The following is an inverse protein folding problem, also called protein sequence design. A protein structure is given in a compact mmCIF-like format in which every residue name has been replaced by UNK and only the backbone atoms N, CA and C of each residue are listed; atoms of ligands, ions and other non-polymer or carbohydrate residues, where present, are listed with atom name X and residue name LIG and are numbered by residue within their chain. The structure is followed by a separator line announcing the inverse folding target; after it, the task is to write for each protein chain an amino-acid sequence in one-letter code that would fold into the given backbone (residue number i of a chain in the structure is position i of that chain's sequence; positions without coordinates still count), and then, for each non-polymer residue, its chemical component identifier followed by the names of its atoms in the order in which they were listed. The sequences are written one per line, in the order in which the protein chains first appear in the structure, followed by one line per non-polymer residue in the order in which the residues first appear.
data_IF_509717795361
#
_entry.id   IF_509717795361
#
_cell.length_a   1.000
_cell.length_b   1.000
_cell.length_c   1.000
_cell.angle_alpha   90.00
_cell.angle_beta   90.00
_cell.angle_gamma   90.00
#
_symmetry.space_group_name_H-M   'P 1'
#
loop_
_entity.id
_entity.type
_entity.pdbx_description
1 polymer ?
#
# COMPACT_ATOMS: atom_id res chain seq x y z
N UNK A 1 13.61 31.99 -2.71
CA UNK A 1 12.64 31.43 -2.93
C UNK A 1 11.49 30.35 -2.91
N UNK A 2 10.29 30.69 -3.16
CA UNK A 2 9.49 29.91 -1.90
C UNK A 2 8.85 28.39 -3.13
N UNK A 3 9.08 27.57 -2.23
CA UNK A 3 8.54 26.26 -3.05
C UNK A 3 7.26 26.19 -3.18
N UNK A 4 6.94 25.62 -4.75
CA UNK A 4 5.41 25.82 -5.40
C UNK A 4 4.64 24.63 -4.11
N UNK A 5 3.34 25.12 -3.94
CA UNK A 5 2.65 24.66 -3.22
C UNK A 5 2.21 22.96 -3.71
N UNK A 6 2.25 22.56 -4.42
CA UNK A 6 2.44 21.51 -5.23
C UNK A 6 3.40 20.39 -4.70
N UNK A 7 4.45 20.82 -4.81
CA UNK A 7 5.97 20.31 -4.26
C UNK A 7 5.82 20.69 -2.71
N UNK A 8 5.46 21.06 -1.99
CA UNK A 8 5.38 21.35 -0.46
C UNK A 8 3.90 20.23 -0.54
N UNK A 9 3.02 20.02 -1.14
CA UNK A 9 2.12 18.70 -1.09
C UNK A 9 2.37 17.60 -1.22
N UNK A 10 3.77 17.53 -1.98
CA UNK A 10 4.04 16.22 -2.63
C UNK A 10 5.50 15.78 -1.52
N UNK A 11 6.26 16.81 -1.28
CA UNK A 11 7.10 16.19 0.11
C UNK A 11 6.48 16.17 1.30
N UNK A 12 5.65 16.85 1.90
CA UNK A 12 4.59 16.16 2.88
C UNK A 12 3.90 14.98 2.29
N UNK A 13 3.60 14.18 1.49
CA UNK A 13 2.76 12.84 1.13
C UNK A 13 3.87 12.19 1.15
N UNK A 14 5.26 12.57 0.60
CA UNK A 14 6.49 11.42 1.35
C UNK A 14 7.43 11.46 2.29
N UNK A 15 7.25 12.09 3.22
CA UNK A 15 7.89 11.84 4.68
C UNK A 15 6.53 11.68 5.65
N UNK A 16 5.42 11.38 4.87
CA UNK A 16 4.31 10.96 6.24
C UNK A 16 4.17 9.83 5.95
N UNK A 17 4.82 8.91 4.88
CA UNK A 17 5.35 7.25 5.73
C UNK A 17 6.16 7.28 6.61
N UNK A 18 5.90 6.54 7.69
CA UNK A 18 6.70 6.34 8.91
C UNK A 18 7.22 5.14 9.09
N UNK A 19 8.35 4.71 9.19
CA UNK A 19 9.25 3.50 9.37
C UNK A 19 8.95 2.87 10.77
N UNK A 20 8.63 1.67 11.63
CA UNK A 20 8.02 1.44 12.83
C UNK A 20 9.45 0.44 13.23
N UNK A 21 9.89 0.46 12.17
CA UNK A 21 10.90 -1.37 13.07
C UNK A 21 11.83 0.06 14.19
N UNK A 22 12.68 0.84 13.94
CA UNK A 22 13.28 1.29 15.08
C UNK A 22 12.22 1.38 16.16
N UNK A 23 11.10 1.67 16.36
CA UNK A 23 10.25 1.64 17.73
C UNK A 23 9.91 0.58 18.02
N UNK A 24 9.53 -0.36 17.05
CA UNK A 24 9.40 -2.06 17.40
C UNK A 24 10.06 -2.74 17.96
N UNK A 25 11.86 -2.27 17.63
CA UNK A 25 12.49 -3.15 18.43
C UNK A 25 13.14 -2.48 19.42
N UNK A 26 12.87 -0.67 20.01
CA UNK A 26 12.75 -0.66 21.38
C UNK A 26 11.50 -1.28 22.54
N UNK A 27 10.54 -1.65 21.57
CA UNK A 27 9.46 -1.70 22.88
C UNK A 27 9.92 -3.63 22.58
N UNK A 28 10.16 -4.46 21.94
CA UNK A 28 10.51 -5.56 22.04
C UNK A 28 11.51 -5.63 23.17
N UNK A 29 12.59 -5.03 23.09
CA UNK A 29 14.13 -4.90 24.32
C UNK A 29 13.00 -4.72 26.02
N UNK A 30 12.09 -3.56 25.70
CA UNK A 30 11.06 -3.33 27.43
C UNK A 30 10.26 -4.67 27.51
N UNK A 31 10.73 -5.76 26.73
CA UNK A 31 9.55 -7.58 27.24
C UNK A 31 8.69 -7.08 26.71
N UNK A 32 7.74 -6.07 26.00
CA UNK A 32 6.81 -6.22 25.18
C UNK A 32 7.02 -7.75 23.82
N UNK A 33 5.71 -7.89 23.55
CA UNK A 33 5.23 -9.21 22.78
C UNK A 33 4.44 -8.92 21.36
N UNK A 34 5.10 -9.55 20.58
CA UNK A 34 4.01 -9.73 19.30
C UNK A 34 2.43 -9.23 19.47
N UNK A 35 2.19 -9.80 21.12
CA UNK A 35 0.34 -9.80 21.13
C UNK A 35 0.52 -8.71 21.73
N UNK A 36 1.18 -8.04 21.81
CA UNK A 36 0.62 -6.66 22.96
C UNK A 36 -0.31 -5.67 21.84
N UNK A 37 -1.20 -4.76 22.26
CA UNK A 37 -2.23 -4.17 22.12
C UNK A 37 -1.36 -2.94 21.25
N UNK A 38 -0.36 -2.24 21.96
CA UNK A 38 0.32 -1.12 21.33
C UNK A 38 1.29 -1.65 20.34
N UNK A 39 1.89 -2.99 20.15
CA UNK A 39 2.74 -2.74 18.88
C UNK A 39 1.90 -3.68 17.58
N UNK A 40 0.73 -4.24 18.13
CA UNK A 40 0.04 -4.35 16.73
C UNK A 40 -0.42 -3.34 16.22
N UNK A 41 -0.91 -2.13 17.14
CA UNK A 41 -1.40 -0.43 16.43
C UNK A 41 -0.16 -0.26 15.70
N UNK A 42 0.90 -0.13 16.29
CA UNK A 42 1.83 0.99 15.91
C UNK A 42 2.56 0.17 14.75
N UNK A 43 2.47 -0.92 14.48
CA UNK A 43 3.06 -1.79 13.50
C UNK A 43 1.43 -1.58 12.55
N UNK A 44 0.13 -1.90 12.55
CA UNK A 44 -1.18 -1.59 11.86
C UNK A 44 -0.71 0.05 11.40
N UNK A 45 -0.74 0.65 12.19
CA UNK A 45 -0.84 2.31 11.71
C UNK A 45 0.17 2.33 10.39
N UNK A 46 1.63 2.30 11.05
CA UNK A 46 2.82 2.15 9.79
C UNK A 46 2.32 1.56 8.78
N UNK A 47 1.78 0.36 8.67
CA UNK A 47 1.82 -0.06 7.12
C UNK A 47 0.06 0.49 6.59
N UNK A 48 -0.43 0.94 7.51
CA UNK A 48 -1.92 1.73 6.38
C UNK A 48 -0.98 2.93 6.22
N UNK A 49 -0.44 3.61 6.95
CA UNK A 49 0.40 5.00 6.58
C UNK A 49 1.40 4.72 5.36
N UNK A 50 1.75 4.09 5.20
CA UNK A 50 2.77 3.65 3.57
C UNK A 50 1.87 3.19 2.51
N UNK A 51 0.87 2.41 2.97
CA UNK A 51 -0.16 2.63 1.78
C UNK A 51 -0.92 3.89 1.34
N UNK A 52 -1.31 4.77 2.69
CA UNK A 52 -2.21 6.26 2.14
C UNK A 52 -1.21 7.30 1.58
N UNK A 53 0.40 7.34 2.16
CA UNK A 53 0.83 8.40 1.53
C UNK A 53 1.44 7.96 0.15
N UNK A 54 1.99 6.51 -0.22
CA UNK A 54 2.23 6.33 -1.98
C UNK A 54 1.08 6.58 -2.95
N UNK A 55 -0.23 6.39 -2.17
CA UNK A 55 -1.56 6.95 -3.40
C UNK A 55 -1.70 8.23 -3.00
N UNK A 56 -1.59 8.96 -2.42
CA UNK A 56 -1.51 10.48 -1.89
C UNK A 56 -0.35 10.89 -2.78
N UNK A 57 0.60 10.60 -2.87
CA UNK A 57 2.21 10.75 -4.06
C UNK A 57 1.75 10.52 -5.29
N UNK A 58 0.99 9.65 -5.52
CA UNK A 58 0.60 9.62 -7.04
C UNK A 58 -0.33 10.26 -7.80
N UNK A 59 -1.57 10.22 -6.66
CA UNK A 59 -2.89 11.08 -7.03
C UNK A 59 -1.94 12.72 -7.37
N UNK A 60 -0.59 13.20 -6.51
CA UNK A 60 -0.17 14.41 -6.53
C UNK A 60 0.68 14.71 -7.77
N UNK A 61 1.12 13.49 -7.74
CA UNK A 61 2.08 13.33 -9.37
C UNK A 61 1.05 13.67 -10.60
N UNK A 62 -0.36 12.78 -10.79
CA UNK A 62 -0.83 12.99 -11.61
C UNK A 62 -1.48 14.53 -12.18
N UNK A 63 -1.76 15.04 -10.44
CA UNK A 63 -2.49 16.41 -10.88
C UNK A 63 -1.02 17.73 -11.18
N UNK A 64 0.10 17.44 -11.20
CA UNK A 64 1.61 18.22 -11.42
C UNK A 64 1.73 18.18 -12.93
N UNK A 65 1.05 16.91 -13.86
CA UNK A 65 1.30 16.50 -15.00
C UNK A 65 0.21 17.29 -15.88
N UNK A 66 -0.63 17.74 -14.97
CA UNK A 66 -1.71 18.34 -15.92
C UNK A 66 -1.46 19.99 -15.36
N UNK A 67 -1.77 20.94 -16.16
CA UNK A 67 -1.18 22.28 -16.30
C UNK A 67 -2.38 23.41 -15.23
N UNK A 68 -2.73 22.51 -14.33
CA UNK A 68 -3.82 23.02 -13.85
C UNK A 68 -4.26 23.73 -12.91
N UNK A 69 -4.66 25.24 -12.79
CA UNK A 69 -5.68 26.08 -11.94
C UNK A 69 -5.93 25.28 -11.11
N UNK A 70 -5.48 25.28 -9.73
CA UNK A 70 -6.41 24.64 -8.94
C UNK A 70 -6.89 25.44 -8.33
N UNK A 71 -8.61 24.81 -9.23
CA UNK A 71 -10.16 25.25 -8.74
C UNK A 71 -10.74 24.13 -7.84
N UNK A 72 -11.58 24.15 -7.05
CA UNK A 72 -12.49 23.66 -6.54
C UNK A 72 -13.02 22.30 -7.23
N UNK A 73 -13.25 21.99 -8.25
CA UNK A 73 -13.47 20.97 -9.26
C UNK A 73 -12.56 19.77 -9.08
N UNK A 74 -10.89 20.36 -9.24
CA UNK A 74 -9.63 19.77 -9.26
C UNK A 74 -9.64 19.05 -8.19
N UNK A 75 -9.87 19.49 -6.77
CA UNK A 75 -9.73 19.29 -6.08
C UNK A 75 -10.79 17.71 -5.72
N UNK A 76 -11.77 17.83 -6.30
CA UNK A 76 -12.95 16.64 -5.85
C UNK A 76 -12.36 16.16 -6.43
N UNK A 77 -11.90 16.00 -8.05
CA UNK A 77 -11.84 15.20 -8.90
C UNK A 77 -10.57 14.33 -8.04
N UNK A 78 -8.97 15.02 -8.03
CA UNK A 78 -8.22 14.35 -7.05
C UNK A 78 -8.88 13.69 -5.79
N UNK A 79 -9.33 13.93 -4.57
CA UNK A 79 -10.27 13.30 -3.77
C UNK A 79 -11.12 12.43 -4.15
N UNK A 80 -12.17 12.19 -5.10
CA UNK A 80 -12.42 10.71 -5.57
C UNK A 80 -11.71 10.02 -6.51
N UNK A 81 -9.98 10.77 -7.20
CA UNK A 81 -9.14 9.44 -7.57
C UNK A 81 -8.40 8.93 -6.75
N UNK A 82 -8.74 9.71 -5.55
CA UNK A 82 -7.48 8.88 -4.58
C UNK A 82 -8.28 8.04 -3.93
N UNK A 83 -9.86 7.63 -3.57
CA UNK A 83 -10.28 6.59 -3.46
C UNK A 83 -10.59 5.60 -4.11
N UNK A 84 -10.92 6.12 -5.54
CA UNK A 84 -10.80 4.91 -6.24
C UNK A 84 -9.80 4.45 -6.28
N UNK A 85 -8.46 4.85 -6.34
CA UNK A 85 -7.20 4.21 -6.67
C UNK A 85 -7.06 2.97 -5.32
N UNK A 86 -7.63 4.08 -4.51
CA UNK A 86 -7.58 3.01 -2.46
C UNK A 86 -8.07 2.09 -2.82
N UNK A 87 -9.32 1.98 -2.76
CA UNK A 87 -10.21 1.32 -2.48
C UNK A 87 -10.10 -0.20 -3.94
N UNK A 88 -9.95 0.36 -4.74
CA UNK A 88 -9.77 -0.27 -5.86
C UNK A 88 -8.54 -1.15 -5.99
N UNK A 89 -7.35 -0.94 -5.28
CA UNK A 89 -6.26 -1.54 -5.20
C UNK A 89 -6.20 -2.61 -3.77
N UNK A 90 -7.03 -2.17 -3.36
CA UNK A 90 -7.33 -3.03 -2.13
C UNK A 90 -8.13 -4.31 -2.11
N UNK A 91 -9.34 -3.96 -3.05
CA UNK A 91 -10.49 -4.97 -4.05
C UNK A 91 -9.54 -6.01 -4.65
N UNK A 92 -8.34 -5.77 -5.20
CA UNK A 92 -7.37 -6.60 -6.63
C UNK A 92 -6.77 -7.30 -5.50
N UNK A 93 -6.33 -6.60 -4.26
CA UNK A 93 -5.07 -7.41 -3.19
C UNK A 93 -6.02 -8.88 -2.32
N UNK A 94 -7.34 -8.28 -1.97
CA UNK A 94 -8.20 -9.39 -1.67
C UNK A 94 -8.59 -10.24 -2.40
N UNK A 95 -9.06 -9.92 -3.37
CA UNK A 95 -8.95 -10.87 -4.26
C UNK A 95 -8.51 -11.66 -4.76
N UNK A 96 -6.80 -11.20 -4.83
CA UNK A 96 -5.78 -12.08 -5.22
C UNK A 96 -5.46 -13.09 -3.97
N UNK A 97 -5.90 -12.96 -2.76
CA UNK A 97 -5.48 -13.19 -1.62
C UNK A 97 -6.44 -14.65 -1.54
N UNK A 98 -7.74 -14.26 -1.93
CA UNK A 98 -8.46 -15.89 -1.69
C UNK A 98 -8.59 -16.46 -3.31
N UNK A 99 -8.02 -15.88 -4.52
CA UNK A 99 -7.40 -16.98 -5.23
C UNK A 99 -6.47 -17.69 -5.03
N UNK A 100 -5.66 -16.91 -4.23
CA UNK A 100 -4.58 -17.81 -3.85
C UNK A 100 -4.39 -18.28 -2.75
N UNK A 101 -5.59 -18.99 -1.62
CA UNK A 101 -6.05 -19.45 -0.93
C UNK A 101 -6.29 -20.82 -1.56
N UNK A 102 -7.38 -20.50 -2.23
CA UNK A 102 -8.20 -21.63 -2.85
C UNK A 102 -7.18 -22.22 -3.75
N UNK A 103 -6.19 -21.70 -4.10
CA UNK A 103 -5.45 -22.68 -5.73
C UNK A 103 -4.31 -23.52 -4.37
N UNK A 104 -3.92 -23.01 -3.22
CA UNK A 104 -3.18 -23.77 -2.47
C UNK A 104 -4.22 -24.76 -1.62
N UNK A 105 -5.10 -24.50 -1.35
CA UNK A 105 -6.26 -25.40 -0.55
C UNK A 105 -6.46 -26.81 -1.69
N UNK A 106 -6.88 -26.60 -2.90
CA UNK A 106 -6.78 -28.04 -4.06
C UNK A 106 -5.65 -28.20 -4.21
N UNK A 107 -4.49 -27.65 -4.41
CA UNK A 107 -3.26 -28.82 -4.68
C UNK A 107 -2.70 -29.31 -3.02
N UNK A 108 -3.57 -29.09 -2.10
CA UNK A 108 -3.17 -29.52 -1.24
C UNK A 108 -2.10 -30.95 -1.04
N UNK A 109 -1.15 -31.60 -1.25
CA UNK A 109 -0.22 -32.79 -1.01
C UNK A 109 0.06 -32.99 -2.28
N UNK A 110 -0.09 -31.93 -3.41
CA UNK A 110 0.08 -32.62 -4.96
C UNK A 110 1.58 -32.10 -4.98
N UNK A 111 1.47 -30.74 -4.19
CA UNK A 111 3.08 -29.96 -4.48
C UNK A 111 4.06 -30.43 -3.87
N UNK A 112 5.75 -30.04 -4.13
CA UNK A 112 6.92 -30.25 -3.67
C UNK A 112 6.78 -29.03 -2.90
N UNK A 113 7.49 -29.05 -1.50
CA UNK A 113 7.76 -27.97 -0.56
C UNK A 113 8.32 -26.55 -1.45
N UNK A 114 9.34 -27.31 -2.35
CA UNK A 114 10.14 -26.35 -2.90
C UNK A 114 9.23 -25.34 -4.16
N UNK A 115 8.38 -25.69 -4.15
CA UNK A 115 7.23 -25.88 -5.95
C UNK A 115 6.35 -24.52 -5.05
N UNK A 116 5.64 -25.17 -3.56
CA UNK A 116 4.72 -24.21 -3.00
C UNK A 116 5.38 -23.13 -2.60
N UNK A 117 6.90 -22.60 -2.10
CA UNK A 117 7.22 -21.41 -1.87
C UNK A 117 7.75 -20.72 -3.06
N UNK A 118 7.75 -21.23 -4.13
CA UNK A 118 7.62 -20.72 -5.28
C UNK A 118 6.89 -19.77 -6.05
N UNK A 119 5.29 -20.95 -6.14
CA UNK A 119 4.39 -19.85 -6.22
C UNK A 119 3.72 -19.22 -5.34
N UNK A 120 4.05 -19.44 -3.87
CA UNK A 120 3.38 -18.21 -2.38
C UNK A 120 4.60 -16.83 -3.26
N UNK A 121 5.38 -16.61 -4.00
CA UNK A 121 5.99 -15.75 -4.42
C UNK A 121 5.74 -15.28 -5.23
N UNK A 122 5.10 -16.08 -6.39
CA UNK A 122 4.21 -15.88 -7.77
C UNK A 122 3.15 -14.68 -7.51
N UNK A 123 2.27 -15.68 -6.26
CA UNK A 123 0.99 -15.09 -5.96
C UNK A 123 0.89 -13.91 -5.86
N UNK A 124 2.13 -13.42 -4.89
CA UNK A 124 2.19 -12.24 -4.21
C UNK A 124 3.10 -11.12 -5.05
N UNK A 125 3.13 -11.44 -6.48
CA UNK A 125 3.97 -10.67 -7.66
C UNK A 125 2.58 -10.42 -7.90
N UNK A 126 1.70 -10.74 -8.56
CA UNK A 126 -0.02 -11.30 -9.44
C UNK A 126 -0.61 -9.78 -8.97
N UNK A 127 -0.67 -9.20 -7.74
CA UNK A 127 -1.76 -8.17 -7.15
C UNK A 127 -0.88 -6.61 -7.43
N UNK A 128 0.39 -7.16 -7.50
CA UNK A 128 1.25 -5.73 -7.59
C UNK A 128 1.43 -5.47 -9.03
N UNK A 129 1.18 -6.30 -9.84
CA UNK A 129 1.42 -6.41 -11.43
C UNK A 129 -0.11 -5.90 -12.22
N UNK A 130 -1.00 -6.39 -11.78
CA UNK A 130 -2.15 -6.19 -12.13
C UNK A 130 -3.06 -4.43 -11.99
N UNK A 131 -2.61 -4.32 -10.44
CA UNK A 131 -2.70 -2.94 -10.37
C UNK A 131 -1.70 -1.46 -11.10
N UNK A 132 -0.34 -1.77 -10.72
CA UNK A 132 0.51 -1.25 -12.25
C UNK A 132 0.16 -0.66 -13.24
N UNK A 133 -0.14 -2.27 -13.97
CA UNK A 133 -0.89 -1.89 -15.20
C UNK A 133 -2.31 -1.22 -15.55
N UNK A 134 -3.29 -0.77 -14.44
CA UNK A 134 -4.17 -0.09 -14.52
C UNK A 134 -3.69 1.43 -13.86
N UNK A 135 -2.33 1.62 -13.61
CA UNK A 135 -2.15 2.92 -13.07
C UNK A 135 -2.61 3.18 -11.11
N UNK A 136 -3.21 1.69 -10.79
CA UNK A 136 -3.44 2.13 -9.38
C UNK A 136 -2.08 1.67 -8.75
N UNK A 137 -2.12 1.69 -7.45
CA UNK A 137 -1.16 1.50 -6.17
C UNK A 137 -0.97 -0.17 -6.24
N UNK A 138 -0.02 -0.38 -6.80
CA UNK A 138 0.56 -1.97 -6.86
C UNK A 138 0.85 -2.34 -5.14
N UNK A 139 1.72 -1.16 -4.49
CA UNK A 139 2.39 -1.75 -2.91
C UNK A 139 0.72 -1.93 -2.64
N UNK A 140 0.13 -1.07 -2.24
CA UNK A 140 -1.45 -1.89 -1.51
C UNK A 140 -1.77 -2.96 -1.81
N UNK A 141 -2.12 -2.91 -3.19
CA UNK A 141 -2.75 -4.39 -3.46
C UNK A 141 -1.74 -5.72 -2.86
N UNK A 142 -0.62 -5.63 -3.12
CA UNK A 142 0.20 -6.62 -2.02
C UNK A 142 -0.05 -6.75 -0.52
N UNK A 143 0.10 -5.44 -0.17
CA UNK A 143 -0.49 -5.41 1.72
C UNK A 143 -1.76 -5.95 1.42
N UNK A 144 -2.96 -5.89 0.88
CA UNK A 144 -4.66 -5.92 1.36
C UNK A 144 -4.71 -7.39 1.20
#
# INVERSE_FOLDING_TARGET
ETIPFIESLLFGALISSIDPIAVLSVLGNMGMTDTDTIYVVIFGESLLNDGVAIVLFQTLVHFLDETLVIDADAILDGTMHFFVVAFGSLVVGIGSGFASTGYFYVMQGCQTPLVEVLLFFCWAFIPYYVCDGIGWAGNVAVVA
#
